data_IF_190486228084
#
_entry.id   IF_190486228084
#
_cell.length_a   1.000
_cell.length_b   1.000
_cell.length_c   1.000
_cell.angle_alpha   90.00
_cell.angle_beta   90.00
_cell.angle_gamma   90.00
#
_symmetry.space_group_name_H-M   'P 1'
#
loop_
_entity.id
_entity.type
_entity.pdbx_description
1 polymer ?
#
# COMPACT_ATOMS: atom_id res chain seq x y z
N UNK A 1 29.53 -13.17 27.58
CA UNK A 1 29.32 -11.81 27.85
C UNK A 1 28.32 -11.89 29.07
N UNK A 2 29.06 -11.69 30.28
CA UNK A 2 28.25 -11.37 31.84
C UNK A 2 27.42 -9.88 31.00
N UNK A 3 26.44 -9.97 30.57
CA UNK A 3 25.23 -9.17 30.20
C UNK A 3 24.66 -8.88 31.09
N UNK A 4 23.82 -7.46 30.97
CA UNK A 4 22.79 -7.12 32.24
C UNK A 4 22.02 -7.96 31.65
N UNK A 5 21.24 -8.54 32.62
CA UNK A 5 20.14 -9.55 32.00
C UNK A 5 18.86 -9.09 32.10
N UNK A 6 18.63 -8.29 32.13
CA UNK A 6 17.36 -7.17 31.95
C UNK A 6 16.98 -6.87 30.62
N UNK A 7 15.61 -7.14 30.30
CA UNK A 7 14.99 -7.26 28.88
C UNK A 7 14.80 -5.20 28.45
N UNK A 8 14.70 -4.82 29.34
CA UNK A 8 15.20 -3.25 29.63
C UNK A 8 15.86 -2.55 29.60
N UNK A 9 17.40 -3.46 29.58
CA UNK A 9 18.36 -3.06 29.07
C UNK A 9 18.63 -3.19 27.95
N UNK A 10 18.46 -3.96 27.23
CA UNK A 10 18.48 -4.30 25.68
C UNK A 10 17.24 -3.29 24.90
N UNK A 11 16.15 -3.03 25.37
CA UNK A 11 15.29 -2.00 24.94
C UNK A 11 15.78 -0.29 24.39
N UNK A 12 16.55 -0.28 26.25
CA UNK A 12 16.87 1.08 25.95
C UNK A 12 18.42 0.70 25.20
N UNK A 13 19.43 0.21 24.77
CA UNK A 13 20.65 0.32 24.06
C UNK A 13 19.69 0.93 22.38
N UNK A 14 18.66 -0.12 22.44
CA UNK A 14 17.80 0.13 20.84
C UNK A 14 17.53 1.42 20.36
N UNK A 15 16.57 2.23 21.67
CA UNK A 15 16.01 3.65 21.90
C UNK A 15 17.06 4.25 21.45
N UNK A 16 18.38 4.00 22.02
CA UNK A 16 18.93 5.17 22.31
C UNK A 16 20.04 5.05 21.00
N UNK A 17 20.27 4.16 20.60
CA UNK A 17 21.12 3.72 19.64
C UNK A 17 21.39 5.01 18.67
N UNK A 18 20.49 5.85 18.02
CA UNK A 18 21.35 6.96 17.29
C UNK A 18 21.63 7.97 18.06
N UNK A 19 21.80 8.31 19.47
CA UNK A 19 22.31 9.00 20.66
C UNK A 19 23.82 8.16 21.00
N UNK A 20 23.90 7.17 20.57
CA UNK A 20 24.62 6.45 21.28
C UNK A 20 26.00 6.74 19.80
N UNK A 21 25.74 6.29 18.93
CA UNK A 21 26.14 6.43 17.74
C UNK A 21 26.63 7.90 17.72
N UNK A 22 25.62 8.97 18.01
CA UNK A 22 26.32 10.23 17.62
C UNK A 22 27.82 10.77 18.42
N UNK A 23 27.67 9.88 20.37
CA UNK A 23 28.84 10.32 20.45
C UNK A 23 29.87 9.21 20.35
N UNK A 24 29.56 8.23 19.84
CA UNK A 24 30.93 7.36 19.33
C UNK A 24 30.56 6.33 18.45
N UNK A 25 30.14 7.18 17.11
CA UNK A 25 30.04 6.10 15.63
C UNK A 25 31.20 5.09 15.37
N UNK A 26 32.34 4.98 16.16
CA UNK A 26 33.22 3.71 16.18
C UNK A 26 33.20 2.11 17.23
N UNK A 27 32.92 3.19 18.09
CA UNK A 27 32.25 2.17 18.91
C UNK A 27 30.97 1.48 18.72
N UNK A 28 30.26 1.85 18.41
CA UNK A 28 28.81 1.84 17.50
C UNK A 28 28.99 0.45 16.59
N UNK A 29 29.69 1.13 15.31
CA UNK A 29 30.07 0.38 14.59
C UNK A 29 30.78 -1.33 14.64
N UNK A 30 31.53 -1.11 15.56
CA UNK A 30 32.29 -2.52 16.02
C UNK A 30 31.60 -3.13 17.49
N UNK A 31 30.68 -2.57 17.80
CA UNK A 31 29.70 -3.20 18.95
C UNK A 31 28.37 -3.51 18.40
N UNK A 32 27.64 -3.22 17.11
CA UNK A 32 26.56 -3.39 16.81
C UNK A 32 26.24 -5.01 17.00
N UNK A 33 26.67 -6.25 16.85
CA UNK A 33 26.21 -7.46 16.85
C UNK A 33 25.95 -7.80 18.64
N UNK A 34 27.18 -6.53 19.22
CA UNK A 34 26.75 -6.96 20.97
C UNK A 34 25.43 -6.23 21.38
N UNK A 35 25.18 -5.07 20.84
CA UNK A 35 24.27 -4.19 20.93
C UNK A 35 22.38 -5.10 20.58
N UNK A 36 23.02 -6.07 19.19
CA UNK A 36 21.51 -6.60 18.78
C UNK A 36 22.03 -8.15 18.99
N UNK A 37 22.67 -8.68 20.05
CA UNK A 37 23.09 -10.39 20.04
C UNK A 37 22.28 -11.89 19.46
N UNK A 38 22.48 -11.30 18.09
CA UNK A 38 22.28 -12.71 17.30
C UNK A 38 22.18 -13.72 17.88
N UNK A 39 22.47 -14.13 18.97
CA UNK A 39 22.71 -15.77 19.67
C UNK A 39 21.90 -16.06 20.45
N UNK A 40 20.82 -14.55 21.04
CA UNK A 40 19.90 -14.63 22.27
C UNK A 40 18.31 -13.37 21.34
N UNK A 41 17.78 -14.59 20.81
CA UNK A 41 16.21 -13.71 20.70
C UNK A 41 15.78 -12.91 21.28
N UNK A 42 15.52 -12.98 22.77
CA UNK A 42 14.57 -12.21 23.31
C UNK A 42 15.20 -11.21 23.98
N UNK A 43 16.82 -11.23 23.40
CA UNK A 43 17.62 -9.57 24.11
C UNK A 43 17.55 -9.25 22.68
N UNK A 44 17.89 -9.73 21.72
CA UNK A 44 17.84 -9.11 20.05
C UNK A 44 16.38 -8.53 19.61
N UNK A 45 15.28 -9.01 20.44
CA UNK A 45 14.04 -8.95 19.95
C UNK A 45 13.73 -7.37 21.04
N UNK A 46 13.89 -7.32 21.86
CA UNK A 46 13.82 -6.21 22.92
C UNK A 46 14.71 -4.77 22.39
N UNK A 47 15.79 -5.48 21.87
CA UNK A 47 16.74 -4.44 21.35
C UNK A 47 16.27 -3.83 19.99
N UNK A 48 16.23 -4.52 19.23
CA UNK A 48 15.53 -4.09 17.76
C UNK A 48 14.27 -3.32 17.74
N UNK A 49 13.07 -4.10 18.90
CA UNK A 49 11.83 -3.35 18.95
C UNK A 49 12.25 -2.11 19.56
N UNK A 50 12.64 -1.72 20.43
CA UNK A 50 13.51 -0.52 20.70
C UNK A 50 14.09 0.47 19.82
N UNK A 51 15.05 -0.64 18.78
CA UNK A 51 15.11 0.38 17.73
C UNK A 51 14.10 0.93 16.54
N UNK A 52 13.34 0.26 16.18
CA UNK A 52 11.55 0.51 15.40
C UNK A 52 10.98 1.08 15.85
N UNK A 53 10.65 1.04 17.47
CA UNK A 53 9.82 2.01 18.06
C UNK A 53 9.72 3.44 18.15
N UNK A 54 11.04 3.77 18.21
CA UNK A 54 11.39 4.68 18.80
C UNK A 54 11.94 5.58 17.49
N UNK A 55 12.46 4.98 16.96
CA UNK A 55 13.58 5.97 15.61
C UNK A 55 12.52 6.39 14.72
N UNK A 56 11.41 7.67 14.48
CA UNK A 56 10.87 7.23 13.70
C UNK A 56 11.83 8.30 12.22
N UNK A 57 12.58 9.00 12.51
CA UNK A 57 13.44 9.31 11.91
C UNK A 57 14.94 8.43 11.08
N UNK A 58 14.89 8.04 9.90
CA UNK A 58 16.18 6.69 9.94
C UNK A 58 17.36 7.53 9.49
N UNK A 59 18.38 7.28 10.24
CA UNK A 59 19.84 7.66 10.16
C UNK A 59 19.65 6.76 9.34
N UNK A 60 20.86 7.14 7.75
CA UNK A 60 21.71 6.46 6.90
C UNK A 60 22.44 5.47 7.29
N UNK A 61 23.63 5.61 8.36
CA UNK A 61 24.52 5.45 8.63
C UNK A 61 24.15 4.14 9.55
N UNK A 62 22.98 4.06 9.72
CA UNK A 62 22.44 3.34 11.13
C UNK A 62 21.70 1.94 10.44
N UNK A 63 20.45 2.57 9.09
CA UNK A 63 20.22 1.35 8.63
C UNK A 63 20.84 1.00 8.03
N UNK A 64 22.38 1.28 7.10
CA UNK A 64 23.01 0.84 6.24
C UNK A 64 24.08 -0.44 7.18
N UNK A 65 24.66 0.14 8.55
CA UNK A 65 25.04 -1.11 9.19
C UNK A 65 24.23 -2.33 9.58
N UNK A 66 22.77 -2.10 10.19
CA UNK A 66 22.27 -2.74 10.64
C UNK A 66 21.83 -3.77 9.38
N UNK A 67 21.64 -2.95 8.06
CA UNK A 67 21.16 -4.27 6.73
C UNK A 67 22.52 -4.98 6.95
N UNK A 68 23.84 -4.20 6.76
CA UNK A 68 25.27 -4.95 6.50
C UNK A 68 25.54 -6.17 7.07
N UNK A 69 24.48 -5.95 8.72
CA UNK A 69 24.71 -7.09 9.61
C UNK A 69 23.47 -8.09 9.94
N UNK A 70 22.72 -8.19 8.68
CA UNK A 70 21.68 -8.89 8.79
C UNK A 70 20.67 -8.71 9.61
N UNK A 71 20.27 -7.85 10.49
CA UNK A 71 19.21 -7.10 11.49
C UNK A 71 18.14 -6.89 10.45
N UNK A 72 18.08 -6.30 9.79
CA UNK A 72 16.95 -6.26 9.14
C UNK A 72 16.53 -7.53 8.11
N UNK A 73 17.34 -8.64 8.00
CA UNK A 73 16.70 -9.74 7.20
C UNK A 73 16.64 -10.83 8.48
N UNK A 74 16.96 -10.72 9.49
CA UNK A 74 16.66 -11.34 10.89
C UNK A 74 15.23 -11.16 11.03
N UNK A 75 14.57 -9.84 10.96
CA UNK A 75 13.53 -9.42 11.73
C UNK A 75 12.45 -9.31 10.20
N UNK A 76 12.76 -9.35 9.06
CA UNK A 76 11.37 -10.01 8.29
C UNK A 76 11.49 -11.53 8.27
N UNK A 77 12.38 -12.02 8.73
CA UNK A 77 12.06 -13.62 8.97
C UNK A 77 11.46 -13.94 10.07
N UNK A 78 11.86 -12.97 11.10
CA UNK A 78 11.17 -13.07 12.78
C UNK A 78 9.52 -13.30 12.35
N UNK A 79 8.85 -14.38 13.03
CA UNK A 79 7.25 -13.97 12.71
C UNK A 79 7.04 -13.29 14.05
N UNK A 80 6.79 -11.66 14.02
CA UNK A 80 6.40 -10.60 15.21
C UNK A 80 4.69 -10.95 15.25
N UNK A 81 4.58 -12.49 15.13
CA UNK A 81 3.10 -13.18 14.82
C UNK A 81 2.22 -13.44 16.12
N UNK A 82 2.45 -13.03 17.30
CA UNK A 82 2.15 -13.35 18.77
C UNK A 82 0.51 -12.51 18.91
N UNK A 83 0.01 -11.97 17.35
CA UNK A 83 -0.90 -10.59 17.90
C UNK A 83 -1.56 -10.15 18.58
N UNK A 84 0.12 -9.37 19.23
CA UNK A 84 -0.31 -8.54 20.30
C UNK A 84 -0.22 -7.01 19.95
N UNK A 85 -0.63 -5.60 20.16
CA UNK A 85 -0.91 -4.32 19.45
C UNK A 85 0.51 -4.07 19.64
N UNK A 86 1.75 -4.45 19.87
CA UNK A 86 2.36 -3.99 19.93
C UNK A 86 3.45 -4.66 18.85
N UNK A 87 3.23 -5.93 18.32
CA UNK A 87 3.75 -6.77 17.24
C UNK A 87 3.25 -6.00 16.18
N UNK A 88 2.06 -6.08 15.97
CA UNK A 88 1.31 -5.08 14.93
C UNK A 88 2.61 -3.92 14.66
N UNK A 89 2.36 -3.23 15.63
CA UNK A 89 3.03 -1.58 15.51
C UNK A 89 4.49 -1.72 15.41
N UNK A 90 5.56 -2.93 15.73
CA UNK A 90 6.64 -3.03 15.16
C UNK A 90 6.95 -3.70 13.98
N UNK A 91 6.06 -4.25 13.23
CA UNK A 91 6.21 -4.73 12.15
C UNK A 91 5.86 -3.57 11.12
N UNK A 92 4.95 -2.82 11.30
CA UNK A 92 4.65 -1.74 10.44
C UNK A 92 5.95 -0.42 10.31
N UNK A 93 6.83 -0.68 11.70
CA UNK A 93 7.97 0.00 11.74
C UNK A 93 8.86 -0.26 10.95
N UNK A 94 9.30 -1.72 10.58
CA UNK A 94 10.25 -2.32 10.30
C UNK A 94 9.66 -2.25 8.52
N UNK A 95 8.52 -2.44 8.22
CA UNK A 95 8.26 -2.33 6.81
C UNK A 95 8.25 -0.80 6.35
N UNK A 96 8.23 0.21 7.35
CA UNK A 96 7.87 1.37 7.20
C UNK A 96 9.46 2.09 7.04
N UNK A 97 10.61 1.55 7.69
CA UNK A 97 11.96 1.57 7.21
C UNK A 97 12.28 1.14 5.96
N UNK A 98 12.11 -0.09 5.51
CA UNK A 98 12.24 -0.56 4.75
C UNK A 98 11.55 0.22 3.39
N UNK A 99 10.50 0.91 3.16
CA UNK A 99 10.14 1.36 1.96
C UNK A 99 10.48 2.78 2.13
N UNK A 100 10.84 3.56 3.70
CA UNK A 100 11.88 4.71 3.01
C UNK A 100 13.01 4.60 2.66
N UNK A 101 13.76 3.37 2.50
CA UNK A 101 14.95 2.88 1.68
C UNK A 101 14.69 3.00 0.50
N UNK A 102 13.65 2.37 0.14
CA UNK A 102 13.29 1.98 -1.16
C UNK A 102 13.00 3.59 -1.79
N UNK A 103 12.35 4.52 -1.27
CA UNK A 103 11.99 5.88 -1.79
C UNK A 103 12.97 6.65 -2.01
N UNK A 104 14.02 6.87 -1.10
CA UNK A 104 15.35 7.24 -1.26
C UNK A 104 16.48 6.63 -2.28
N UNK A 105 16.20 5.36 -2.09
CA UNK A 105 17.21 4.84 -3.28
C UNK A 105 18.25 3.48 -2.70
N UNK A 106 18.21 3.89 -1.23
CA UNK A 106 18.85 2.73 -0.94
C UNK A 106 18.24 1.16 -0.97
N UNK A 107 17.41 0.83 -1.53
CA UNK A 107 16.82 -0.16 -1.65
C UNK A 107 16.36 -0.29 -3.39
N UNK A 108 16.44 -1.63 -3.73
CA UNK A 108 15.90 -1.17 -5.59
C UNK A 108 15.46 -2.64 -5.54
N UNK A 109 14.12 -2.85 -6.25
CA UNK A 109 13.25 -3.98 -6.36
C UNK A 109 13.52 -5.07 -7.43
N UNK A 110 15.02 -4.24 -8.00
CA UNK A 110 15.85 -5.21 -9.17
C UNK A 110 17.31 -6.11 -8.24
N UNK A 111 17.17 -5.79 -6.79
CA UNK A 111 18.56 -5.99 -6.19
C UNK A 111 17.80 -7.60 -5.22
N UNK A 112 18.30 -8.18 -5.54
CA UNK A 112 17.68 -9.76 -5.01
C UNK A 112 17.98 -9.67 -3.33
N UNK A 113 19.17 -9.01 -3.00
CA UNK A 113 19.69 -8.92 -2.05
C UNK A 113 18.64 -7.50 -1.16
N UNK A 114 18.49 -6.73 -1.59
CA UNK A 114 17.61 -5.53 -0.74
C UNK A 114 16.60 -5.73 0.11
N UNK A 115 16.17 -5.31 0.90
CA UNK A 115 15.45 -5.78 1.89
C UNK A 115 13.94 -4.92 1.43
N UNK A 116 13.24 -4.76 0.12
CA UNK A 116 12.00 -4.86 -0.38
C UNK A 116 12.44 -5.34 -0.86
N UNK A 117 13.00 -5.97 -1.66
CA UNK A 117 12.99 -7.76 -2.67
C UNK A 117 12.75 -8.65 -1.12
N UNK A 118 13.33 -8.77 -0.33
CA UNK A 118 13.40 -9.61 0.70
C UNK A 118 11.60 -9.57 0.92
N UNK A 119 11.17 -8.82 1.52
CA UNK A 119 9.49 -8.55 2.30
C UNK A 119 8.55 -9.08 0.97
N UNK A 120 9.28 -8.82 0.02
CA UNK A 120 8.46 -9.77 -1.50
C UNK A 120 8.20 -11.40 -1.93
N UNK A 121 9.86 -11.58 -1.84
CA UNK A 121 10.03 -12.74 -2.10
C UNK A 121 9.14 -13.64 -1.22
N UNK A 122 9.11 -13.87 0.47
CA UNK A 122 8.50 -14.63 1.26
C UNK A 122 6.94 -13.98 1.60
N UNK A 123 5.86 -13.35 0.68
CA UNK A 123 4.82 -12.30 1.40
C UNK A 123 4.13 -12.97 2.43
N UNK A 124 4.64 -12.37 3.39
CA UNK A 124 3.66 -12.33 4.73
C UNK A 124 2.17 -11.23 4.29
N UNK A 125 1.36 -11.05 4.68
CA UNK A 125 -0.29 -10.82 4.77
C UNK A 125 0.25 -9.49 5.14
N UNK A 126 0.65 -9.42 6.53
CA UNK A 126 0.72 -8.10 7.26
C UNK A 126 1.88 -7.30 6.70
N UNK A 127 3.11 -8.13 6.16
CA UNK A 127 4.26 -7.06 5.85
C UNK A 127 3.78 -6.65 4.75
N UNK A 128 2.74 -7.51 3.54
CA UNK A 128 2.23 -6.50 2.57
C UNK A 128 1.06 -5.28 2.48
N UNK A 129 -0.02 -5.49 3.75
CA UNK A 129 -0.18 -4.89 3.66
C UNK A 129 0.22 -3.41 4.40
N UNK A 130 1.14 -3.86 5.34
CA UNK A 130 2.00 -2.61 5.84
C UNK A 130 2.51 -1.82 4.58
N UNK A 131 2.85 -2.46 3.39
CA UNK A 131 3.60 -1.74 2.61
C UNK A 131 2.56 -1.14 1.67
N UNK A 132 1.57 -1.49 1.77
CA UNK A 132 0.61 -0.52 0.62
C UNK A 132 -0.21 0.65 1.46
N UNK A 133 -0.07 0.28 3.23
CA UNK A 133 -0.87 1.79 3.66
C UNK A 133 0.54 2.83 3.84
N UNK A 134 1.78 2.33 3.78
CA UNK A 134 3.04 3.31 3.62
C UNK A 134 2.69 4.35 2.44
N UNK A 135 2.73 3.57 1.23
CA UNK A 135 2.57 4.25 -0.04
C UNK A 135 1.20 5.65 -0.09
N UNK A 136 0.19 4.59 0.80
CA UNK A 136 -1.32 5.65 0.69
C UNK A 136 -0.93 7.04 1.20
N UNK A 137 -0.26 6.52 2.27
CA UNK A 137 0.05 7.88 3.21
C UNK A 137 0.90 8.67 3.27
N UNK A 138 1.49 8.78 1.66
CA UNK A 138 2.88 9.24 0.73
C UNK A 138 1.49 10.03 -0.17
N UNK A 139 -0.03 10.31 0.14
CA UNK A 139 -0.76 10.78 -1.39
C UNK A 139 -0.31 12.38 -1.32
N UNK A 140 -0.19 12.96 -0.43
CA UNK A 140 -0.14 14.14 -0.01
C UNK A 140 1.26 15.36 -0.52
N UNK A 141 2.40 14.15 -1.04
CA UNK A 141 3.78 14.27 -0.97
C UNK A 141 4.12 13.56 -2.17
N UNK A 142 3.00 13.42 -3.20
CA UNK A 142 3.76 13.20 -4.60
C UNK A 142 4.48 13.83 -5.60
N UNK A 143 5.40 13.11 -6.16
CA UNK A 143 6.29 13.90 -7.11
C UNK A 143 6.67 12.84 -8.07
N UNK A 144 6.99 13.39 -9.13
CA UNK A 144 7.20 12.19 -10.46
C UNK A 144 8.05 10.53 -10.11
N UNK A 145 9.10 10.92 -9.38
CA UNK A 145 9.87 9.94 -8.62
C UNK A 145 9.16 9.35 -7.72
N UNK A 146 8.47 9.45 -6.73
CA UNK A 146 7.40 8.75 -5.95
C UNK A 146 6.30 7.98 -6.96
N UNK A 147 5.94 8.75 -7.92
CA UNK A 147 4.57 8.15 -8.99
C UNK A 147 5.51 7.09 -9.66
N UNK A 148 6.81 7.06 -10.30
CA UNK A 148 7.41 6.06 -10.68
C UNK A 148 7.73 4.40 -9.95
N UNK A 149 8.39 5.25 -8.53
CA UNK A 149 8.14 4.18 -7.77
C UNK A 149 7.06 3.67 -7.19
N UNK A 150 6.18 4.30 -7.09
CA UNK A 150 4.59 3.40 -7.03
C UNK A 150 4.30 2.58 -8.05
N UNK A 151 4.18 2.68 -8.96
CA UNK A 151 4.16 2.16 -9.93
C UNK A 151 4.64 0.98 -10.70
N UNK A 152 6.25 1.26 -10.43
CA UNK A 152 6.71 0.07 -10.04
C UNK A 152 6.25 -1.06 -9.28
N UNK A 153 6.14 -0.79 -8.35
CA UNK A 153 6.16 -1.54 -6.81
C UNK A 153 4.58 -2.09 -7.40
N UNK A 154 3.62 -1.49 -7.27
CA UNK A 154 2.49 -2.19 -7.44
C UNK A 154 2.11 -3.00 -8.53
N UNK A 155 3.10 -2.89 -9.93
CA UNK A 155 3.65 -4.35 -10.64
C UNK A 155 3.62 -5.47 -10.33
N UNK A 156 4.61 -5.37 -8.97
CA UNK A 156 5.44 -6.03 -8.38
C UNK A 156 4.38 -6.79 -6.85
N UNK A 157 3.43 -6.29 -6.67
CA UNK A 157 2.68 -6.20 -5.51
C UNK A 157 1.23 -6.81 -6.60
N UNK A 158 0.91 -6.47 -7.37
CA UNK A 158 -0.25 -7.11 -8.86
C UNK A 158 0.50 -8.52 -8.60
N UNK A 159 1.58 -8.55 -9.72
CA UNK A 159 2.02 -9.67 -10.00
C UNK A 159 2.09 -11.40 -8.73
N UNK A 160 2.13 -10.68 -7.16
CA UNK A 160 2.49 -11.91 -6.02
C UNK A 160 1.16 -11.92 -5.62
N UNK A 161 -0.18 -10.72 -5.50
CA UNK A 161 -1.18 -10.96 -5.39
C UNK A 161 -2.04 -12.30 -5.88
N UNK A 162 -2.25 -12.03 -7.73
CA UNK A 162 -2.59 -12.44 -8.89
C UNK A 162 -2.40 -14.02 -8.79
N UNK A 163 -0.86 -14.45 -7.81
CA UNK A 163 -1.02 -16.17 -8.06
C UNK A 163 -2.11 -16.62 -7.08
N UNK A 164 -2.21 -15.96 -6.03
CA UNK A 164 -3.34 -16.71 -5.15
C UNK A 164 -4.44 -15.32 -4.89
N UNK A 165 -4.96 -15.38 -5.93
CA UNK A 165 -5.55 -14.25 -5.61
C UNK A 165 -7.59 -14.60 -5.11
N UNK A 166 -7.47 -15.84 -5.16
CA UNK A 166 -8.66 -16.79 -4.32
C UNK A 166 -8.43 -16.42 -2.35
N UNK A 167 -7.19 -16.29 -1.87
CA UNK A 167 -6.73 -16.26 -0.69
C UNK A 167 -8.00 -14.72 0.07
N UNK A 168 -8.77 -15.21 0.49
CA UNK A 168 -9.48 -13.76 1.34
C UNK A 168 -8.70 -12.73 1.96
N UNK A 169 -7.24 -13.13 2.26
CA UNK A 169 -6.33 -11.91 2.97
C UNK A 169 -5.57 -11.27 1.72
N UNK A 170 -5.23 -12.19 0.83
CA UNK A 170 -5.13 -11.49 0.01
C UNK A 170 -6.05 -10.25 -0.98
N UNK A 171 -7.33 -10.44 -0.67
CA UNK A 171 -8.26 -9.74 -1.59
C UNK A 171 -9.06 -9.00 -0.26
N UNK A 172 -8.06 -8.73 0.70
CA UNK A 172 -7.87 -7.52 1.39
C UNK A 172 -6.83 -6.41 1.10
N UNK A 173 -5.92 -7.19 0.32
CA UNK A 173 -4.97 -6.24 -0.03
C UNK A 173 -5.25 -5.66 -1.38
N UNK A 174 -5.60 -6.69 -2.00
CA UNK A 174 -6.39 -6.41 -3.70
C UNK A 174 -7.16 -4.94 -3.58
N UNK A 175 -8.07 -5.38 -2.65
CA UNK A 175 -9.57 -4.34 -2.35
C UNK A 175 -8.46 -3.05 -2.23
N UNK A 176 -7.25 -3.25 -1.25
CA UNK A 176 -6.63 -1.69 -0.84
C UNK A 176 -5.65 -1.23 -1.56
N UNK A 177 -4.94 -1.60 -2.62
CA UNK A 177 -4.43 -1.38 -3.97
C UNK A 177 -5.47 -0.40 -4.49
N UNK A 178 -6.99 -0.26 -4.77
CA UNK A 178 -7.61 0.37 -5.08
C UNK A 178 -7.38 2.25 -4.56
N UNK A 179 -6.90 2.12 -3.49
CA UNK A 179 -6.70 3.01 -3.06
C UNK A 179 -5.60 4.08 -3.84
N UNK A 180 -4.84 3.23 -4.48
CA UNK A 180 -3.67 3.84 -4.94
C UNK A 180 -3.86 4.73 -6.16
N UNK A 181 -5.12 4.84 -6.62
CA UNK A 181 -5.21 5.35 -7.44
C UNK A 181 -5.35 7.04 -7.10
N UNK A 182 -5.46 6.85 -5.98
CA UNK A 182 -5.14 8.72 -5.39
C UNK A 182 -3.43 8.64 -5.45
N UNK A 183 -2.44 8.22 -6.24
CA UNK A 183 -0.80 7.97 -6.21
C UNK A 183 -0.66 8.08 -7.48
N UNK A 184 -1.34 8.42 -8.88
CA UNK A 184 -1.17 8.27 -9.92
C UNK A 184 -1.91 9.25 -10.88
N UNK A 185 -1.28 9.79 -11.98
CA UNK A 185 -1.98 10.76 -12.46
C UNK A 185 -2.92 10.26 -13.84
N UNK A 186 -2.64 9.52 -14.32
CA UNK A 186 -3.42 8.74 -15.38
C UNK A 186 -3.28 7.51 -15.00
N UNK A 187 -4.57 6.73 -15.87
CA UNK A 187 -4.84 5.48 -16.03
C UNK A 187 -4.49 5.14 -16.87
N UNK A 188 -3.42 4.27 -17.25
CA UNK A 188 -2.93 3.48 -18.81
C UNK A 188 -3.75 2.01 -18.33
N UNK A 189 -3.29 1.38 -19.42
CA UNK A 189 -3.56 0.08 -19.51
C UNK A 189 -2.89 -0.87 -19.02
N UNK A 190 -2.14 -0.79 -18.38
CA UNK A 190 -1.29 -1.66 -17.34
C UNK A 190 -1.87 -1.42 -15.76
N UNK A 191 -2.64 -0.18 -15.37
CA UNK A 191 -2.88 0.25 -14.19
C UNK A 191 -4.68 0.05 -14.07
N UNK A 192 -5.25 0.20 -15.57
CA UNK A 192 -6.59 -0.48 -15.45
C UNK A 192 -6.40 -1.97 -15.33
N UNK A 193 -5.58 -2.95 -15.83
CA UNK A 193 -6.03 -4.48 -15.66
C UNK A 193 -5.99 -4.60 -14.16
N UNK A 194 -4.95 -3.84 -13.57
CA UNK A 194 -4.54 -4.21 -12.28
C UNK A 194 -5.88 -4.23 -11.24
N UNK A 195 -6.70 -2.34 -11.66
CA UNK A 195 -7.81 -2.06 -11.34
C UNK A 195 -9.34 -2.86 -10.87
N UNK A 196 -9.33 -2.88 -12.48
CA UNK A 196 -10.18 -4.27 -12.68
C UNK A 196 -10.29 -5.38 -11.86
N UNK A 197 -9.15 -6.15 -11.48
CA UNK A 197 -8.93 -6.93 -10.28
C UNK A 197 -9.16 -6.62 -8.97
N UNK A 198 -8.92 -5.35 -8.69
CA UNK A 198 -9.14 -4.64 -7.48
C UNK A 198 -10.40 -4.50 -7.52
N UNK A 199 -11.33 -3.91 -8.18
CA UNK A 199 -12.64 -3.84 -8.63
C UNK A 199 -13.98 -4.96 -8.28
N UNK A 200 -13.36 -6.25 -8.42
CA UNK A 200 -13.91 -7.45 -7.85
C UNK A 200 -14.28 -7.49 -6.19
N UNK A 201 -13.15 -7.17 -5.88
CA UNK A 201 -12.86 -6.80 -4.31
C UNK A 201 -13.14 -5.90 -3.37
N UNK A 202 -13.46 -5.16 -3.80
CA UNK A 202 -13.40 -3.62 -3.91
C UNK A 202 -14.63 -3.74 -2.27
N UNK A 203 -15.84 -4.11 -2.12
CA UNK A 203 -16.33 -4.43 -0.86
C UNK A 203 -15.66 -5.30 0.32
N UNK A 204 -14.59 -6.02 -0.07
CA UNK A 204 -14.19 -6.90 1.16
C UNK A 204 -13.94 -5.95 2.46
N UNK A 205 -12.71 -4.93 1.71
CA UNK A 205 -12.33 -3.83 2.55
C UNK A 205 -13.32 -2.91 2.68
N UNK A 206 -14.60 -2.33 2.62
CA UNK A 206 -15.19 -1.43 2.51
C UNK A 206 -13.97 0.06 1.81
N UNK A 207 -13.78 -0.23 0.48
CA UNK A 207 -12.66 0.79 -0.21
C UNK A 207 -13.76 1.27 -1.14
N UNK A 208 -15.29 1.20 -1.38
CA UNK A 208 -16.00 1.67 -2.07
C UNK A 208 -16.02 3.24 -2.50
N UNK A 209 -16.29 3.96 -1.34
CA UNK A 209 -16.10 5.23 -0.90
C UNK A 209 -15.17 5.93 -1.75
N UNK A 210 -13.97 5.44 -1.36
CA UNK A 210 -12.68 5.86 -1.43
C UNK A 210 -12.74 5.87 -3.24
N UNK A 211 -12.83 4.38 -3.19
CA UNK A 211 -12.29 4.46 -5.10
C UNK A 211 -13.34 5.32 -5.92
N UNK A 212 -14.82 5.40 -5.66
CA UNK A 212 -15.34 6.49 -6.20
C UNK A 212 -14.55 7.49 -5.92
N UNK A 213 -14.26 8.34 -4.91
CA UNK A 213 -13.52 9.62 -4.83
C UNK A 213 -12.68 9.71 -5.64
N UNK A 214 -11.99 8.95 -6.07
CA UNK A 214 -10.66 9.10 -6.27
C UNK A 214 -10.75 8.76 -7.71
N UNK A 215 -11.75 7.81 -8.55
CA UNK A 215 -12.26 7.64 -9.70
C UNK A 215 -12.78 8.99 -10.45
N UNK A 216 -13.17 9.66 -9.88
CA UNK A 216 -13.53 11.17 -9.99
C UNK A 216 -12.93 12.09 -10.55
N UNK A 217 -11.35 12.00 -9.59
CA UNK A 217 -10.10 12.53 -9.91
C UNK A 217 -9.48 13.03 -11.10
N UNK A 218 -9.57 11.40 -11.95
CA UNK A 218 -9.65 10.73 -12.80
C UNK A 218 -10.39 10.75 -14.04
N UNK A 219 -11.91 11.34 -14.19
CA UNK A 219 -12.68 11.47 -15.10
C UNK A 219 -12.55 11.94 -16.18
N UNK A 220 -11.67 13.30 -16.10
CA UNK A 220 -11.86 13.95 -17.39
C UNK A 220 -10.09 13.66 -18.13
N UNK A 221 -8.88 13.16 -17.22
CA UNK A 221 -8.09 12.77 -17.68
C UNK A 221 -7.97 11.39 -18.13
N UNK A 222 -8.83 10.59 -17.66
CA UNK A 222 -8.82 8.76 -19.00
C UNK A 222 -10.44 8.67 -18.47
N UNK A 223 -11.26 9.36 -19.24
CA UNK A 223 -12.75 8.93 -19.17
C UNK A 223 -13.03 7.76 -19.65
N UNK A 224 -12.92 7.39 -21.06
CA UNK A 224 -13.16 5.82 -21.34
C UNK A 224 -12.41 4.79 -20.18
N UNK A 225 -11.44 4.70 -19.96
CA UNK A 225 -11.01 3.69 -18.89
C UNK A 225 -11.66 4.16 -17.30
N UNK A 226 -12.83 5.30 -16.81
CA UNK A 226 -13.01 5.59 -15.44
C UNK A 226 -14.42 4.92 -15.74
N UNK A 227 -14.84 4.76 -16.87
CA UNK A 227 -16.10 4.35 -17.43
C UNK A 227 -15.79 3.10 -17.45
N UNK A 228 -14.88 2.61 -18.05
CA UNK A 228 -15.03 0.84 -18.00
C UNK A 228 -14.96 0.47 -16.68
N UNK A 229 -13.81 0.99 -15.73
CA UNK A 229 -14.19 0.89 -14.14
C UNK A 229 -15.26 0.22 -12.95
N UNK A 230 -15.84 1.21 -13.82
CA UNK A 230 -16.74 1.73 -13.25
C UNK A 230 -17.71 0.94 -13.54
N UNK A 231 -18.08 0.38 -15.17
CA UNK A 231 -18.94 -0.98 -15.68
C UNK A 231 -18.48 -2.37 -14.84
N UNK A 232 -17.31 -2.39 -14.73
CA UNK A 232 -16.50 -3.17 -13.96
C UNK A 232 -17.34 -3.98 -12.42
N UNK A 233 -17.36 -2.72 -11.78
CA UNK A 233 -17.47 -2.78 -10.61
C UNK A 233 -18.94 -2.94 -10.43
N UNK A 234 -19.85 -2.35 -11.51
CA UNK A 234 -21.50 -2.60 -11.19
C UNK A 234 -21.39 -4.33 -12.06
N UNK A 235 -20.96 -4.52 -12.70
CA UNK A 235 -21.17 -5.85 -13.16
C UNK A 235 -20.59 -7.07 -11.78
N UNK A 236 -19.72 -6.11 -11.03
CA UNK A 236 -19.27 -7.24 -10.05
C UNK A 236 -20.35 -6.91 -8.62
N UNK A 237 -21.58 -6.82 -9.16
CA UNK A 237 -22.68 -6.64 -8.40
C UNK A 237 -22.66 -5.43 -7.37
N UNK A 238 -21.76 -4.59 -7.44
CA UNK A 238 -21.78 -3.53 -6.58
C UNK A 238 -22.02 -2.17 -6.85
N UNK A 239 -22.63 -2.01 -6.39
CA UNK A 239 -23.94 -0.66 -6.61
C UNK A 239 -23.73 0.09 -5.84
N UNK A 240 -22.87 1.30 -5.73
CA UNK A 240 -22.25 2.25 -4.62
C UNK A 240 -23.35 3.41 -4.82
N UNK A 241 -24.02 3.89 -3.84
CA UNK A 241 -25.19 4.68 -3.39
C UNK A 241 -24.44 6.04 -2.51
N UNK A 242 -23.61 6.04 -1.87
CA UNK A 242 -23.21 6.75 -0.59
C UNK A 242 -22.12 7.97 -1.69
N UNK A 243 -22.55 9.06 -1.69
CA UNK A 243 -21.99 10.54 -1.87
C UNK A 243 -22.21 10.53 -3.51
N UNK A 244 -23.81 10.21 -3.89
CA UNK A 244 -24.34 10.01 -4.99
C UNK A 244 -24.00 11.17 -6.15
N UNK A 245 -23.60 12.62 -5.32
CA UNK A 245 -22.98 13.48 -6.12
C UNK A 245 -21.75 13.09 -6.91
N UNK A 246 -20.85 12.56 -6.54
CA UNK A 246 -19.94 12.03 -7.21
C UNK A 246 -20.18 11.20 -8.42
N UNK A 247 -20.69 10.28 -8.19
CA UNK A 247 -21.65 9.46 -9.42
C UNK A 247 -22.37 10.24 -10.29
N UNK A 248 -22.98 10.96 -9.63
CA UNK A 248 -23.63 11.81 -11.01
C UNK A 248 -22.33 12.57 -11.87
N UNK A 249 -21.78 13.27 -11.06
CA UNK A 249 -20.41 14.38 -11.46
C UNK A 249 -19.36 12.94 -12.46
N UNK A 250 -19.16 11.92 -12.26
CA UNK A 250 -18.33 11.11 -12.67
C UNK A 250 -19.41 10.86 -14.43
N UNK A 251 -20.35 11.06 -14.02
CA UNK A 251 -21.40 10.86 -15.75
C UNK A 251 -21.60 11.61 -16.07
N UNK A 252 -21.76 12.79 -15.60
CA UNK A 252 -21.88 13.89 -16.39
C UNK A 252 -20.13 14.23 -17.10
N UNK A 253 -19.31 14.34 -16.64
CA UNK A 253 -17.87 14.46 -17.08
C UNK A 253 -17.83 13.37 -18.42
N UNK A 254 -17.93 11.59 -18.20
CA UNK A 254 -18.32 10.89 -19.53
C UNK A 254 -19.12 11.37 -20.60
N UNK A 255 -19.83 12.29 -20.42
CA UNK A 255 -20.91 12.43 -21.77
C UNK A 255 -20.38 14.12 -22.04
N UNK A 256 -19.86 14.62 -21.58
CA UNK A 256 -19.12 15.73 -21.91
C UNK A 256 -17.96 15.41 -22.53
N UNK A 257 -16.63 14.39 -22.30
CA UNK A 257 -15.71 13.45 -22.99
C UNK A 257 -16.59 12.58 -24.10
N UNK A 258 -17.58 13.13 -24.62
CA UNK A 258 -18.37 12.21 -25.45
C UNK A 258 -18.05 10.36 -25.61
N UNK A 259 -18.16 10.07 -23.99
CA UNK A 259 -18.24 8.58 -23.79
C UNK A 259 -19.89 8.22 -23.62
N UNK A 260 -20.46 8.78 -24.54
CA UNK A 260 -22.07 8.32 -24.08
C UNK A 260 -22.34 7.16 -24.54
N UNK A 261 -21.89 6.20 -25.01
CA UNK A 261 -22.27 4.73 -24.88
C UNK A 261 -21.80 4.07 -23.12
N UNK A 262 -20.94 4.50 -22.76
CA UNK A 262 -20.61 3.99 -21.73
C UNK A 262 -21.54 5.02 -20.40
N UNK A 263 -21.89 6.10 -20.79
CA UNK A 263 -22.42 6.73 -19.28
C UNK A 263 -23.65 5.94 -19.48
N UNK A 264 -24.37 5.88 -20.78
CA UNK A 264 -26.16 5.16 -20.97
C UNK A 264 -25.69 3.98 -20.47
N UNK A 265 -24.54 3.31 -20.30
CA UNK A 265 -24.69 1.83 -20.16
C UNK A 265 -24.76 2.23 -18.28
N UNK A 266 -24.38 2.67 -17.94
CA UNK A 266 -23.96 3.00 -16.08
C UNK A 266 -25.22 3.41 -15.95
N UNK A 267 -26.06 4.48 -16.29
CA UNK A 267 -27.17 4.72 -16.19
C UNK A 267 -28.40 4.00 -16.45
N UNK A 268 -28.25 2.96 -17.38
CA UNK A 268 -29.50 1.76 -17.24
C UNK A 268 -28.56 0.68 -16.60
N UNK A 269 -27.97 0.16 -16.00
CA UNK A 269 -27.33 -0.73 -15.22
C UNK A 269 -28.06 0.23 -13.26
N UNK A 270 -27.83 1.18 -13.32
CA UNK A 270 -28.29 1.58 -11.98
C UNK A 270 -29.97 1.22 -12.10
N UNK A 271 -30.76 1.83 -13.52
CA UNK A 271 -31.79 1.82 -13.26
C UNK A 271 -32.65 0.48 -13.75
N UNK A 272 -32.23 -0.37 -13.86
CA UNK A 272 -32.05 -1.97 -13.64
C UNK A 272 -32.05 -2.62 -12.55
N UNK A 273 -31.29 -1.87 -11.67
CA UNK A 273 -31.22 -2.13 -10.18
C UNK A 273 -32.53 -1.37 -9.35
N UNK A 274 -33.24 -0.52 -9.60
CA UNK A 274 -34.29 0.44 -9.71
C UNK A 274 -33.88 1.88 -8.78
N UNK A 275 -32.53 2.36 -9.28
CA UNK A 275 -32.46 3.29 -9.10
C UNK A 275 -31.71 4.69 -9.94
N UNK A 276 -32.45 5.60 -9.69
CA UNK A 276 -33.19 6.71 -10.50
C UNK A 276 -32.31 7.50 -10.49
N UNK A 277 -31.38 7.55 -9.54
CA UNK A 277 -30.56 9.07 -8.85
C UNK A 277 -29.77 9.70 -10.66
N UNK A 278 -29.70 8.98 -11.51
CA UNK A 278 -29.11 9.06 -12.78
C UNK A 278 -30.10 9.71 -14.25
N UNK A 279 -31.06 9.32 -13.65
CA UNK A 279 -31.95 9.77 -14.62
C UNK A 279 -32.12 10.83 -15.51
N UNK A 280 -32.06 11.67 -14.92
CA UNK A 280 -31.72 13.57 -15.67
C UNK A 280 -30.42 13.66 -16.23
N UNK A 281 -29.56 13.06 -16.13
CA UNK A 281 -28.32 12.80 -16.76
C UNK A 281 -28.14 11.88 -17.75
N UNK A 282 -29.07 10.83 -18.13
CA UNK A 282 -29.37 10.76 -19.52
C UNK A 282 -29.86 11.80 -20.64
N UNK A 283 -29.13 11.33 -21.20
CA UNK A 283 -29.50 12.30 -22.67
C UNK A 283 -30.79 11.16 -23.15
N UNK A 284 -31.93 12.07 -23.39
CA UNK A 284 -33.26 11.94 -23.66
C UNK A 284 -32.73 10.84 -25.26
N UNK A 285 -32.89 9.67 -25.24
CA UNK A 285 -32.76 9.38 -26.31
C UNK A 285 -34.63 9.56 -26.43
N UNK A 286 -34.71 10.28 -27.44
CA UNK A 286 -36.10 10.38 -27.95
C UNK A 286 -36.15 8.91 -28.62
N UNK A 287 -37.45 8.32 -28.40
CA UNK A 287 -37.95 7.14 -28.76
C UNK A 287 -37.60 6.56 -30.29
N UNK A 288 -36.64 6.32 -31.11
CA UNK A 288 -36.34 5.83 -32.27
C UNK A 288 -37.18 4.38 -32.33
N UNK A 289 -38.25 4.38 -31.85
CA UNK A 289 -38.81 3.11 -32.34
C UNK A 289 -40.36 3.57 -32.34
N UNK A 290 -40.72 3.80 -33.35
CA UNK A 290 -42.11 4.16 -34.55
C UNK A 290 -41.24 2.84 -35.16
#
# INVERSE_FOLDING_TARGET
RETEPTLEFSVSLGKYLAYIYYLDKKWVTNNINRIFPKDNDLHWQAAFTGYLFYHNRINNDIYLLLRKNNHYIKAIQADFSDNTIIDSTILDRLVQHICVGYLIGWEKLVDDESLISQLLKKPNVNQLSAIVNFFLMQKDRLNDKLKTKVKTLWKKLFNILFMDKENPEYQKIISDLSKWLSLIDEIDEQILNWLKLSVKYIQVNFNTPFFIEYLLKHASSSPEKVGELYIEMLNSNVYPKYKMENIQEIVQILYNEKQNKIADKICNMYGEKGFNFLRKYMRKIELIFN
#
